data_IF_154144910082
#
_entry.id   IF_154144910082
#
_cell.length_a   1.000
_cell.length_b   1.000
_cell.length_c   1.000
_cell.angle_alpha   90.00
_cell.angle_beta   90.00
_cell.angle_gamma   90.00
#
_symmetry.space_group_name_H-M   'P 1'
#
loop_
_entity.id
_entity.type
_entity.pdbx_description
1 polymer ?
#
# COMPACT_ATOMS: atom_id res chain seq x y z
N UNK A 1 -39.21 9.07 -37.31
CA UNK A 1 -38.09 8.40 -36.69
C UNK A 1 -38.42 9.23 -34.96
N UNK A 2 -38.66 8.99 -34.30
CA UNK A 2 -38.95 9.60 -33.01
C UNK A 2 -37.48 10.12 -31.86
N UNK A 3 -37.92 11.27 -31.51
CA UNK A 3 -36.89 11.40 -30.67
C UNK A 3 -36.37 11.21 -29.18
N UNK A 4 -37.10 9.87 -29.18
CA UNK A 4 -37.16 9.30 -27.88
C UNK A 4 -36.35 8.12 -27.98
N UNK A 5 -35.57 7.67 -29.12
CA UNK A 5 -35.14 6.58 -30.06
C UNK A 5 -33.21 7.58 -30.41
N UNK A 6 -33.46 8.33 -30.34
CA UNK A 6 -32.13 9.64 -30.28
C UNK A 6 -31.32 10.04 -29.18
N UNK A 7 -32.56 10.04 -28.04
CA UNK A 7 -32.24 10.31 -26.43
C UNK A 7 -31.84 9.18 -25.82
N UNK A 8 -32.07 7.64 -26.41
CA UNK A 8 -31.58 6.49 -25.99
C UNK A 8 -30.01 6.07 -26.15
N UNK A 9 -30.21 6.27 -27.64
CA UNK A 9 -28.77 6.18 -28.46
C UNK A 9 -27.74 6.93 -28.10
N UNK A 10 -27.97 8.39 -27.56
CA UNK A 10 -27.02 9.00 -27.07
C UNK A 10 -26.70 8.91 -25.48
N UNK A 11 -27.55 8.18 -24.86
CA UNK A 11 -27.19 7.58 -23.18
C UNK A 11 -26.54 6.71 -23.45
N UNK A 12 -26.05 5.86 -24.35
CA UNK A 12 -25.03 4.78 -24.49
C UNK A 12 -23.49 4.99 -24.72
N UNK A 13 -22.88 5.84 -23.84
CA UNK A 13 -21.90 6.34 -23.91
C UNK A 13 -21.18 4.65 -23.60
N UNK A 14 -20.40 4.08 -24.76
CA UNK A 14 -19.77 2.94 -24.51
C UNK A 14 -19.23 2.62 -23.31
N UNK A 15 -19.78 2.14 -22.79
CA UNK A 15 -18.58 1.43 -21.37
C UNK A 15 -17.60 0.96 -21.85
N UNK A 16 -16.52 1.73 -22.08
CA UNK A 16 -15.09 1.33 -22.66
C UNK A 16 -14.65 0.17 -21.97
N UNK A 17 -14.19 -1.24 -22.77
CA UNK A 17 -14.20 -2.39 -22.16
C UNK A 17 -12.55 -2.45 -21.08
N UNK A 18 -13.32 -2.17 -20.05
CA UNK A 18 -11.78 -2.12 -18.89
C UNK A 18 -11.42 -3.13 -18.88
N UNK A 19 -10.12 -3.02 -18.72
CA UNK A 19 -9.42 -4.79 -19.13
C UNK A 19 -9.42 -5.58 -17.88
N UNK A 20 -9.83 -6.52 -17.79
CA UNK A 20 -9.47 -7.69 -16.57
C UNK A 20 -8.19 -7.67 -16.02
N UNK A 21 -8.03 -6.95 -14.96
CA UNK A 21 -6.47 -7.47 -14.49
C UNK A 21 -6.44 -8.29 -12.75
N UNK A 22 -7.09 -9.47 -13.47
CA UNK A 22 -7.47 -10.53 -12.27
C UNK A 22 -5.96 -10.88 -11.19
N UNK A 23 -4.56 -10.76 -12.29
CA UNK A 23 -3.81 -11.11 -11.71
C UNK A 23 -3.60 -9.69 -10.26
N UNK A 24 -3.59 -8.61 -11.18
CA UNK A 24 -3.06 -7.79 -9.99
C UNK A 24 -3.90 -7.09 -8.98
N UNK A 25 -5.64 -7.55 -9.41
CA UNK A 25 -6.34 -7.02 -8.30
C UNK A 25 -6.24 -8.26 -7.03
N UNK A 26 -6.19 -9.46 -7.16
CA UNK A 26 -5.92 -10.58 -6.45
C UNK A 26 -4.41 -9.94 -5.39
N UNK A 27 -3.34 -9.81 -6.50
CA UNK A 27 -2.00 -9.07 -5.50
C UNK A 27 -2.13 -8.06 -4.49
N UNK A 28 -3.02 -7.46 -4.60
CA UNK A 28 -4.37 -6.02 -4.22
C UNK A 28 -4.76 -6.94 -2.87
N UNK A 29 -5.52 -7.69 -3.27
CA UNK A 29 -6.22 -8.25 -2.13
C UNK A 29 -5.53 -9.01 -1.19
N UNK A 30 -3.98 -9.76 -1.20
CA UNK A 30 -3.86 -10.40 -0.72
C UNK A 30 -2.97 -9.71 -0.06
N UNK A 31 -2.03 -8.30 -0.33
CA UNK A 31 -1.53 -7.43 -0.22
C UNK A 31 -2.08 -6.84 1.43
N UNK A 32 -3.51 -6.67 0.89
CA UNK A 32 -4.01 -5.67 1.75
C UNK A 32 -4.84 -6.24 2.60
N UNK A 33 -4.56 -7.84 2.65
CA UNK A 33 -5.50 -8.81 4.06
C UNK A 33 -4.05 -8.56 5.06
N UNK A 34 -2.68 -8.92 4.54
CA UNK A 34 -1.67 -9.25 5.18
C UNK A 34 -1.52 -7.49 5.75
N UNK A 35 -1.37 -6.48 5.17
CA UNK A 35 -1.50 -4.85 5.94
C UNK A 35 -2.75 -4.70 6.37
N UNK A 36 -3.71 -5.20 6.64
CA UNK A 36 -4.76 -5.29 7.74
C UNK A 36 -4.55 -6.03 8.70
N UNK A 37 -4.13 -7.05 8.63
CA UNK A 37 -3.51 -7.90 9.99
C UNK A 37 -2.32 -6.97 10.70
N UNK A 38 -1.47 -6.77 9.93
CA UNK A 38 -0.24 -5.84 10.60
C UNK A 38 -1.05 -4.60 10.82
N UNK A 39 -1.47 -4.06 10.61
CA UNK A 39 -2.29 -2.63 10.83
C UNK A 39 -3.43 -2.99 12.58
N UNK A 40 -4.08 -4.43 12.19
CA UNK A 40 -4.55 -4.41 13.28
C UNK A 40 -3.61 -4.94 14.96
N UNK A 41 -3.02 -5.75 14.73
CA UNK A 41 -1.31 -6.30 15.57
C UNK A 41 -1.04 -4.68 15.60
N UNK A 42 -0.85 -3.90 15.24
CA UNK A 42 -0.33 -2.45 15.61
C UNK A 42 -0.59 -1.67 16.53
N UNK A 43 -1.86 -1.72 16.12
CA UNK A 43 -3.22 -1.45 17.15
C UNK A 43 -3.55 -1.54 18.23
N UNK A 44 -3.65 -3.17 18.30
CA UNK A 44 -3.74 -3.76 20.18
C UNK A 44 -2.28 -3.50 20.73
N UNK A 45 -1.30 -3.04 20.47
CA UNK A 45 -0.15 -3.14 20.42
C UNK A 45 0.05 -1.29 20.90
N UNK A 46 -0.46 -0.59 20.32
CA UNK A 46 -0.33 1.07 20.88
C UNK A 46 -1.65 0.81 21.63
N UNK A 47 -2.30 0.67 21.90
CA UNK A 47 -3.32 0.63 22.99
C UNK A 47 -2.67 0.04 24.52
N UNK A 48 -1.92 -1.28 24.13
CA UNK A 48 -1.91 -2.11 25.42
C UNK A 48 -0.36 -0.61 25.61
N UNK A 49 0.69 -0.35 24.95
CA UNK A 49 1.58 0.39 25.36
C UNK A 49 0.85 1.93 25.82
N UNK A 50 -0.19 2.30 25.52
CA UNK A 50 -1.03 3.58 26.06
C UNK A 50 -1.75 3.54 27.77
N UNK A 51 -2.07 2.15 27.80
CA UNK A 51 -1.95 1.62 28.99
C UNK A 51 -0.82 1.59 29.77
N UNK A 52 0.01 0.33 29.72
CA UNK A 52 1.50 0.21 29.89
C UNK A 52 2.38 0.73 28.71
N UNK A 53 3.31 2.10 29.04
CA UNK A 53 4.41 2.12 28.11
C UNK A 53 5.50 0.97 28.27
N UNK A 54 5.92 0.15 29.56
CA UNK A 54 6.39 -0.68 29.90
C UNK A 54 6.12 -2.20 29.36
N UNK A 55 5.01 -2.44 29.27
CA UNK A 55 4.84 -3.51 29.08
C UNK A 55 5.77 -4.30 27.73
N UNK A 56 5.79 -5.49 27.73
CA UNK A 56 6.81 -6.25 26.94
C UNK A 56 5.59 -7.03 25.58
N UNK A 57 6.07 -6.73 24.66
CA UNK A 57 5.35 -6.84 23.41
C UNK A 57 6.29 -7.64 22.57
N UNK A 58 5.40 -8.83 22.25
CA UNK A 58 6.16 -10.50 21.41
C UNK A 58 6.97 -9.48 20.16
N UNK A 59 7.25 -8.46 19.62
CA UNK A 59 8.23 -8.08 18.82
C UNK A 59 9.18 -7.60 19.38
N UNK A 60 9.53 -7.32 21.13
CA UNK A 60 10.79 -6.90 21.01
C UNK A 60 11.61 -7.62 21.38
N UNK A 61 12.28 -8.22 20.04
CA UNK A 61 13.20 -9.44 20.48
C UNK A 61 15.18 -8.87 21.01
N UNK A 62 15.24 -7.15 20.27
CA UNK A 62 16.10 -7.04 20.50
C UNK A 62 16.33 -5.65 20.51
N UNK A 63 17.51 -4.81 20.68
CA UNK A 63 17.83 -3.15 21.15
C UNK A 63 17.35 -2.72 19.45
N UNK A 64 18.03 -3.33 18.51
CA UNK A 64 17.46 -3.07 16.61
C UNK A 64 16.09 -3.68 16.36
N UNK A 65 15.29 -4.34 16.93
CA UNK A 65 13.62 -4.46 16.65
C UNK A 65 13.01 -4.87 18.18
N UNK A 66 12.29 -3.57 17.65
CA UNK A 66 11.52 -3.44 19.07
C UNK A 66 10.39 -2.61 18.71
N UNK A 67 9.19 -3.22 18.34
CA UNK A 67 8.21 -2.40 18.34
C UNK A 67 7.73 -1.68 19.40
N UNK A 68 7.90 -1.95 20.46
CA UNK A 68 7.88 -0.54 21.67
C UNK A 68 8.73 0.17 21.71
N UNK A 69 9.68 0.48 21.60
CA UNK A 69 10.76 1.20 21.29
C UNK A 69 10.08 2.70 20.04
N UNK A 70 9.62 1.43 19.09
CA UNK A 70 9.48 2.35 18.00
C UNK A 70 7.88 3.28 18.32
N UNK A 71 7.02 2.31 18.97
CA UNK A 71 5.28 2.36 19.25
C UNK A 71 5.21 3.79 20.22
N UNK A 72 6.34 3.91 21.15
CA UNK A 72 6.61 4.83 21.95
C UNK A 72 7.18 6.56 21.44
N UNK A 73 7.50 6.16 20.53
CA UNK A 73 7.99 7.43 19.57
C UNK A 73 6.84 8.46 19.08
N UNK A 74 7.28 9.67 19.48
CA UNK A 74 5.81 10.55 18.44
C UNK A 74 5.98 10.39 17.49
N UNK A 75 6.75 9.70 16.73
CA UNK A 75 6.48 9.38 15.11
C UNK A 75 5.49 8.38 14.95
N UNK A 76 5.22 7.76 15.76
CA UNK A 76 3.84 6.59 15.53
C UNK A 76 2.75 7.13 16.03
N UNK A 77 2.58 8.30 16.17
CA UNK A 77 0.97 9.13 17.08
C UNK A 77 1.18 10.25 16.34
N UNK A 78 2.07 10.62 15.40
CA UNK A 78 1.86 11.74 14.31
C UNK A 78 0.62 12.95 14.53
N UNK A 79 -0.38 11.85 13.98
CA UNK A 79 -1.63 12.62 13.98
C UNK A 79 -2.34 12.57 15.02
N UNK A 80 -1.77 12.68 16.11
CA UNK A 80 -2.34 12.75 17.90
C UNK A 80 -2.96 11.07 17.92
N UNK A 81 -3.10 10.03 17.64
CA UNK A 81 -3.68 8.76 17.37
C UNK A 81 -2.57 7.90 16.74
N UNK A 82 -2.16 6.74 17.84
CA UNK A 82 -1.35 5.71 16.52
C UNK A 82 -1.92 5.24 14.98
N UNK A 83 -0.52 5.66 14.11
CA UNK A 83 -0.63 5.99 12.81
C UNK A 83 -1.06 4.62 12.02
N UNK A 84 -1.12 3.69 13.04
CA UNK A 84 -1.66 1.75 12.42
C UNK A 84 -3.21 2.09 12.40
N UNK A 85 -4.04 3.07 12.84
CA UNK A 85 -5.10 2.96 12.27
C UNK A 85 -5.84 3.54 11.22
N UNK A 86 -4.87 3.89 10.23
CA UNK A 86 -5.50 4.39 9.23
C UNK A 86 -5.06 2.97 8.54
N UNK A 87 -4.58 2.15 8.75
CA UNK A 87 -4.38 0.82 7.81
C UNK A 87 -5.82 0.32 7.84
N UNK A 88 -6.34 0.35 9.57
CA UNK A 88 -7.26 -0.37 9.51
C UNK A 88 -8.89 0.07 8.95
N UNK A 89 -8.51 1.87 8.77
CA UNK A 89 -9.54 2.18 8.07
C UNK A 89 -8.90 2.32 6.32
N UNK A 90 -8.17 2.33 5.72
CA UNK A 90 -7.29 2.05 4.26
C UNK A 90 -7.86 0.84 3.86
N UNK A 91 -7.36 -0.10 4.57
CA UNK A 91 -7.38 -1.83 3.96
C UNK A 91 -8.32 -2.34 3.97
N UNK A 92 -9.50 -2.34 4.73
CA UNK A 92 -10.97 -3.07 4.43
C UNK A 92 -11.45 -2.15 2.88
N UNK A 93 -11.22 -0.94 2.67
CA UNK A 93 -11.88 -0.47 1.48
C UNK A 93 -11.10 -1.13 -0.12
N UNK A 94 -9.18 -1.27 0.49
CA UNK A 94 -9.03 -1.74 -0.90
C UNK A 94 -9.38 -2.76 -0.47
N UNK A 95 -9.47 -3.78 0.06
CA UNK A 95 -10.18 -4.97 0.14
C UNK A 95 -11.21 -5.28 -0.64
N UNK A 96 -12.30 -4.77 -0.19
CA UNK A 96 -13.75 -4.23 -1.17
C UNK A 96 -13.36 -3.71 -2.68
N UNK A 97 -12.59 -3.17 -2.99
CA UNK A 97 -12.02 -2.76 -4.17
C UNK A 97 -11.86 -4.04 -5.03
N UNK A 98 -11.04 -4.26 -4.94
CA UNK A 98 -10.39 -5.97 -5.23
C UNK A 98 -11.42 -7.41 -5.41
N UNK A 99 -12.15 -7.10 -4.43
CA UNK A 99 -13.05 -8.13 -4.36
C UNK A 99 -14.34 -8.10 -4.94
N UNK A 100 -14.51 -6.56 -5.29
CA UNK A 100 -15.40 -6.19 -6.36
C UNK A 100 -15.26 -6.43 -7.82
N UNK A 101 -13.87 -6.04 -8.04
CA UNK A 101 -13.02 -5.71 -9.15
C UNK A 101 -13.17 -7.58 -9.77
N UNK A 102 -12.38 -8.23 -8.97
CA UNK A 102 -12.35 -9.55 -9.42
C UNK A 102 -13.79 -10.36 -9.52
N UNK A 103 -15.04 -9.67 -9.07
CA UNK A 103 -16.46 -10.02 -9.63
C UNK A 103 -16.78 -9.39 -10.26
N UNK A 104 -16.32 -8.61 -11.24
CA UNK A 104 -16.30 -8.13 -12.75
C UNK A 104 -17.12 -6.74 -12.50
N UNK A 105 -16.52 -6.06 -11.36
CA UNK A 105 -17.73 -4.78 -10.95
C UNK A 105 -16.22 -3.81 -11.47
N UNK A 106 -17.23 -2.60 -12.09
CA UNK A 106 -15.99 -1.53 -12.90
C UNK A 106 -16.43 -0.37 -11.90
N UNK A 107 -15.06 0.13 -11.93
CA UNK A 107 -14.95 1.36 -10.84
C UNK A 107 -14.94 2.53 -11.85
N UNK A 108 -15.31 3.99 -11.81
CA UNK A 108 -15.39 4.92 -12.57
C UNK A 108 -13.72 5.47 -12.00
N UNK A 109 -13.43 6.02 -13.48
CA UNK A 109 -11.69 6.64 -13.51
C UNK A 109 -11.55 7.49 -12.46
N UNK A 110 -12.62 8.23 -11.81
CA UNK A 110 -12.49 9.28 -10.40
C UNK A 110 -11.81 8.54 -9.49
N UNK A 111 -12.86 7.54 -9.40
CA UNK A 111 -12.83 6.63 -7.83
C UNK A 111 -11.16 6.12 -7.76
N UNK A 112 -10.86 5.26 -9.06
CA UNK A 112 -9.69 4.67 -9.10
C UNK A 112 -8.59 5.74 -9.17
N UNK A 113 -8.69 6.45 -9.28
CA UNK A 113 -7.36 7.72 -9.37
C UNK A 113 -7.42 8.43 -7.62
N UNK A 114 -8.54 8.66 -6.96
CA UNK A 114 -8.78 8.83 -5.84
C UNK A 114 -8.26 7.67 -4.84
N UNK A 115 -8.43 6.77 -5.14
CA UNK A 115 -7.64 5.82 -4.25
C UNK A 115 -5.94 5.72 -4.57
N UNK A 116 -5.34 5.90 -5.95
CA UNK A 116 -4.30 6.37 -6.09
C UNK A 116 -3.62 7.22 -5.60
N UNK A 117 -4.57 8.52 -5.29
CA UNK A 117 -3.98 9.48 -4.20
C UNK A 117 -3.96 9.40 -2.99
N UNK A 118 -4.33 9.08 -2.39
CA UNK A 118 -4.58 8.22 -0.84
C UNK A 118 -3.71 6.83 -0.94
N UNK A 119 -3.58 6.46 -1.62
CA UNK A 119 -2.38 5.23 -1.74
C UNK A 119 -0.79 5.99 -1.52
N UNK A 120 -0.86 7.31 -2.71
CA UNK A 120 0.42 7.50 -3.09
C UNK A 120 1.02 8.05 -1.69
N UNK A 121 -0.43 9.32 -0.84
CA UNK A 121 -0.16 9.78 0.55
C UNK A 121 0.43 8.67 1.50
N UNK A 122 0.11 7.54 1.85
CA UNK A 122 0.07 6.52 2.53
C UNK A 122 1.28 6.08 2.22
N UNK A 123 1.97 5.64 0.74
CA UNK A 123 3.39 5.17 0.30
C UNK A 123 4.71 6.69 0.90
N UNK A 124 4.00 7.34 0.88
CA UNK A 124 5.13 8.56 0.88
C UNK A 124 5.83 8.42 2.87
N UNK A 125 4.53 8.56 3.43
CA UNK A 125 4.21 8.35 4.79
C UNK A 125 5.04 6.94 5.24
N UNK A 126 4.66 6.13 4.73
CA UNK A 126 5.25 4.85 5.11
C UNK A 126 6.73 4.69 4.82
N UNK A 127 7.24 5.41 4.02
CA UNK A 127 8.75 5.35 3.56
C UNK A 127 9.13 6.59 4.81
N UNK A 128 8.96 7.29 4.75
CA UNK A 128 8.99 8.68 5.94
C UNK A 128 8.86 7.74 7.03
N UNK A 129 8.13 7.13 7.71
CA UNK A 129 8.22 6.37 8.83
C UNK A 129 9.53 5.07 8.55
N UNK A 130 10.00 4.67 7.85
CA UNK A 130 10.88 3.70 7.85
C UNK A 130 12.26 4.31 7.99
N UNK A 131 12.63 5.52 7.44
CA UNK A 131 13.43 6.40 7.11
C UNK A 131 13.75 7.15 8.94
N UNK A 132 12.46 7.74 9.90
CA UNK A 132 12.71 7.98 10.79
C UNK A 132 13.09 6.36 12.19
N UNK A 133 12.30 5.49 11.76
CA UNK A 133 12.66 4.52 12.29
C UNK A 133 14.39 3.74 12.17
N UNK A 134 14.39 4.35 10.88
CA UNK A 134 16.15 3.32 10.77
C UNK A 134 16.88 4.68 10.90
N UNK A 135 17.01 5.81 10.65
CA UNK A 135 18.23 7.25 11.06
C UNK A 135 18.05 7.36 12.43
N UNK A 136 16.74 7.99 13.01
CA UNK A 136 16.37 8.66 14.03
C UNK A 136 16.29 7.97 15.04
N UNK A 137 15.21 6.72 15.55
CA UNK A 137 14.50 6.03 16.10
C UNK A 137 16.02 5.21 16.88
N UNK A 138 16.60 4.24 15.60
CA UNK A 138 17.71 3.32 15.69
C UNK A 138 17.29 2.15 16.32
N UNK A 139 15.17 1.75 16.25
CA UNK A 139 14.94 0.65 16.21
C UNK A 139 14.09 0.23 14.69
N UNK A 140 14.03 -1.09 14.37
CA UNK A 140 13.04 -1.10 13.18
C UNK A 140 11.67 -2.07 14.17
N UNK A 141 10.74 -2.00 13.41
CA UNK A 141 9.46 -2.65 14.11
C UNK A 141 9.20 -3.61 12.70
N UNK A 142 8.91 -5.10 13.59
CA UNK A 142 8.62 -5.96 11.72
C UNK A 142 7.41 -5.50 11.30
N UNK A 143 6.33 -5.10 12.13
CA UNK A 143 4.97 -5.46 11.33
C UNK A 143 5.10 -3.95 10.80
N UNK A 144 5.81 -2.86 10.89
CA UNK A 144 5.94 -1.26 10.21
C UNK A 144 6.55 -2.03 9.34
N UNK A 145 7.34 -2.73 9.18
CA UNK A 145 8.01 -3.16 7.60
C UNK A 145 7.29 -3.93 6.56
N UNK A 146 6.31 -4.91 7.29
CA UNK A 146 5.14 -5.61 6.54
C UNK A 146 4.52 -4.50 5.99
N UNK A 147 3.68 -3.62 6.68
CA UNK A 147 3.22 -2.78 6.33
C UNK A 147 3.38 -1.39 5.08
N UNK A 148 4.54 -1.42 5.47
CA UNK A 148 5.56 -0.29 3.93
C UNK A 148 5.78 -1.73 2.94
N UNK A 149 5.84 -2.76 3.07
CA UNK A 149 5.93 -3.64 1.59
C UNK A 149 4.51 -3.82 1.05
N UNK A 150 3.32 -3.97 2.20
CA UNK A 150 1.88 -4.32 1.29
C UNK A 150 1.29 -3.06 1.08
N UNK A 151 1.65 -1.32 1.81
CA UNK A 151 1.42 -0.45 0.97
C UNK A 151 1.92 -0.13 -0.54
N UNK A 152 3.65 -0.58 -0.14
CA UNK A 152 4.40 -0.12 -1.71
C UNK A 152 3.30 -1.37 -2.77
N UNK A 153 3.18 -2.39 -2.33
CA UNK A 153 2.42 -3.38 -3.54
C UNK A 153 1.06 -2.96 -4.01
N UNK A 154 0.08 -2.44 -3.34
CA UNK A 154 -0.93 -2.29 -3.33
C UNK A 154 -0.87 -0.20 -4.29
N UNK A 155 0.00 0.06 -3.73
CA UNK A 155 -0.02 1.42 -4.20
C UNK A 155 0.65 0.89 -6.12
N UNK A 156 1.47 0.16 -6.31
CA UNK A 156 1.85 -0.07 -7.68
C UNK A 156 1.05 -0.92 -8.67
N UNK A 157 -0.13 -1.77 -7.65
CA UNK A 157 -0.72 -2.62 -8.45
C UNK A 157 -1.76 -1.69 -9.42
N UNK A 158 -2.36 -0.20 -8.10
CA UNK A 158 -3.26 0.26 -8.52
C UNK A 158 -2.60 1.24 -9.50
N UNK A 159 -1.60 1.71 -9.16
CA UNK A 159 -0.75 2.78 -10.83
C UNK A 159 -0.90 1.53 -11.85
N UNK A 160 -0.36 0.39 -11.74
CA UNK A 160 -1.02 -0.93 -12.91
C UNK A 160 -1.84 -0.46 -13.59
N UNK A 161 -2.92 -0.53 -12.84
CA UNK A 161 -4.30 -0.40 -13.19
C UNK A 161 -4.46 0.79 -14.01
N UNK A 162 -4.59 2.08 -13.39
CA UNK A 162 -4.65 3.07 -13.94
C UNK A 162 -3.78 3.52 -14.79
N UNK A 163 -2.70 3.37 -15.13
CA UNK A 163 -1.99 3.21 -16.45
C UNK A 163 -2.95 2.13 -17.42
N UNK A 164 -2.74 0.98 -17.43
CA UNK A 164 -3.40 0.12 -18.64
C UNK A 164 -4.37 0.35 -18.66
N UNK A 165 -5.25 1.36 -17.79
CA UNK A 165 -6.79 1.55 -18.52
C UNK A 165 -7.35 2.76 -18.76
N UNK A 166 -5.86 3.57 -18.88
CA UNK A 166 -5.73 4.97 -19.44
C UNK A 166 -6.50 5.78 -18.11
N UNK A 167 -6.69 5.33 -16.87
CA UNK A 167 -7.63 6.63 -16.03
C UNK A 167 -7.12 8.02 -15.67
N UNK A 168 -5.57 7.94 -16.06
CA UNK A 168 -5.08 9.29 -15.59
C UNK A 168 -4.92 9.71 -16.74
N UNK A 169 -6.00 9.65 -17.80
CA UNK A 169 -5.82 10.45 -19.22
C UNK A 169 -4.46 10.52 -19.96
N UNK A 170 -3.38 9.68 -19.44
CA UNK A 170 -1.95 10.23 -20.56
C UNK A 170 -2.26 10.60 -21.80
N UNK A 171 -1.34 11.27 -22.38
CA UNK A 171 -1.22 11.40 -24.02
C UNK A 171 -0.59 10.15 -24.48
N UNK A 172 -1.34 9.54 -25.62
CA UNK A 172 -0.95 8.23 -25.95
C UNK A 172 0.10 7.75 -26.38
N UNK A 173 1.59 8.59 -26.52
CA UNK A 173 2.50 8.12 -27.02
C UNK A 173 3.13 7.88 -25.53
N UNK A 174 2.75 8.60 -24.54
CA UNK A 174 3.40 8.08 -22.62
C UNK A 174 2.12 6.94 -22.75
N UNK A 175 1.50 6.50 -22.54
CA UNK A 175 0.37 5.79 -22.29
C UNK A 175 0.85 4.09 -23.12
N UNK A 176 1.32 4.79 -24.27
CA UNK A 176 1.76 3.46 -25.40
C UNK A 176 2.86 3.00 -24.52
N UNK A 177 4.09 3.65 -24.55
CA UNK A 177 5.06 3.25 -23.68
C UNK A 177 5.73 2.75 -22.14
N UNK A 178 4.58 3.43 -21.59
CA UNK A 178 4.23 2.61 -19.96
C UNK A 178 3.70 1.13 -20.03
N UNK A 179 2.60 1.49 -20.82
CA UNK A 179 1.80 0.30 -20.78
C UNK A 179 2.59 -1.28 -21.69
N UNK A 180 3.90 -0.92 -22.48
CA UNK A 180 4.62 -1.91 -22.95
C UNK A 180 5.49 -2.35 -21.51
N UNK A 181 5.98 -1.12 -20.44
CA UNK A 181 7.23 -1.44 -20.04
C UNK A 181 6.06 -2.39 -18.82
N UNK A 182 5.23 -2.49 -18.69
CA UNK A 182 4.36 -2.74 -17.50
C UNK A 182 3.97 -4.15 -17.70
N UNK A 183 3.67 -4.36 -18.72
CA UNK A 183 3.35 -5.85 -19.41
C UNK A 183 4.61 -6.63 -19.73
N UNK A 184 5.45 -5.89 -19.79
CA UNK A 184 7.09 -6.85 -19.73
C UNK A 184 7.32 -7.02 -18.06
N UNK A 185 6.96 -6.51 -17.07
CA UNK A 185 7.38 -6.37 -16.05
C UNK A 185 7.78 -5.46 -15.00
N UNK A 186 8.09 -4.61 -15.80
CA UNK A 186 8.76 -3.43 -15.29
C UNK A 186 8.57 -2.99 -13.64
N UNK A 187 7.13 -2.80 -13.52
CA UNK A 187 6.67 -2.90 -11.94
C UNK A 187 7.28 -3.87 -11.37
N UNK A 188 6.82 -5.19 -11.23
CA UNK A 188 7.21 -6.00 -10.64
C UNK A 188 8.87 -5.79 -10.10
N UNK A 189 9.87 -5.46 -11.52
CA UNK A 189 11.13 -5.11 -10.93
C UNK A 189 11.41 -4.17 -10.25
N UNK A 190 10.74 -3.23 -10.40
CA UNK A 190 10.76 -1.79 -9.74
C UNK A 190 10.60 -2.12 -8.25
N UNK A 191 9.48 -2.89 -8.01
CA UNK A 191 9.13 -3.19 -6.64
C UNK A 191 10.07 -4.15 -6.16
N UNK A 192 10.71 -5.22 -6.60
CA UNK A 192 11.58 -6.27 -6.39
C UNK A 192 13.21 -5.46 -5.90
N UNK A 193 13.57 -4.74 -6.72
CA UNK A 193 14.81 -3.17 -6.37
C UNK A 193 14.22 -2.59 -5.28
N UNK A 194 13.30 -2.18 -4.98
CA UNK A 194 12.61 -1.18 -3.62
C UNK A 194 12.74 -2.24 -2.44
N UNK A 195 12.74 -3.51 -2.78
CA UNK A 195 12.73 -4.29 -1.75
C UNK A 195 14.11 -4.74 -0.99
N UNK A 196 15.12 -4.97 -2.62
CA UNK A 196 16.53 -5.49 -2.39
C UNK A 196 17.14 -4.13 -1.76
N UNK A 197 16.87 -3.10 -1.57
CA UNK A 197 17.33 -2.39 -0.97
C UNK A 197 17.23 -1.71 -0.04
N UNK A 198 15.78 -2.00 0.66
CA UNK A 198 15.06 -1.70 2.29
C UNK A 198 16.18 -2.92 2.62
N UNK A 199 15.69 -4.23 2.07
CA UNK A 199 16.72 -5.23 2.58
C UNK A 199 18.16 -5.43 2.92
N UNK A 200 19.02 -4.72 2.25
CA UNK A 200 20.26 -4.02 2.36
C UNK A 200 20.86 -3.31 3.23
N UNK A 201 19.79 -2.28 3.43
CA UNK A 201 20.09 -1.27 4.39
C UNK A 201 19.95 -1.99 5.67
N UNK A 202 18.95 -2.65 6.21
CA UNK A 202 18.28 -3.27 7.07
C UNK A 202 19.76 -4.29 7.72
N UNK A 203 20.08 -4.90 6.55
CA UNK A 203 21.33 -6.07 6.43
C UNK A 203 22.63 -4.92 6.91
N UNK A 204 22.85 -4.26 6.16
CA UNK A 204 24.09 -3.25 6.13
C UNK A 204 24.17 -3.06 7.61
N UNK A 205 23.02 -2.27 8.15
CA UNK A 205 23.12 -1.50 9.58
C UNK A 205 22.75 -2.57 11.25
N UNK A 206 22.48 -3.54 10.59
CA UNK A 206 21.66 -4.19 11.87
C UNK A 206 21.94 -5.76 11.64
N UNK A 207 22.83 -6.18 10.62
CA UNK A 207 23.05 -7.81 10.61
C UNK A 207 23.70 -7.82 11.63
N UNK A 208 24.56 -7.16 11.99
CA UNK A 208 25.67 -7.68 13.19
C UNK A 208 24.79 -8.16 14.36
N UNK A 209 23.60 -7.28 14.59
CA UNK A 209 22.47 -7.60 16.08
C UNK A 209 21.61 -8.55 15.58
N UNK A 210 21.37 -9.09 14.09
CA UNK A 210 20.33 -9.93 14.12
C UNK A 210 20.89 -11.11 14.00
N UNK A 211 22.47 -11.43 12.97
CA UNK A 211 23.46 -12.76 13.17
C UNK A 211 24.60 -12.90 14.28
N UNK A 212 24.65 -11.74 14.81
CA UNK A 212 26.02 -11.85 15.72
C UNK A 212 26.04 -11.75 16.84
N UNK A 213 24.65 -12.79 17.56
CA UNK A 213 24.33 -13.02 19.03
C UNK A 213 25.24 -13.74 19.12
#
# INVERSE_FOLDING_TARGET
>A
MNATNVAIEEAAVPLRAQRRHPKTFTEMLVSSIIGLIASLVLSIDAVVLAANPSADLNCNINAAISCGKVGLSWQASLLGFPNAFLGLIAEPVVITIAVAALGGVRFPRWFLNSAQVVYLIGFLFAYWLFYQAYFVIGALCPWCLLITITTTTVFVSLLRVNILDNNLGLPPKLHESLSIGLRAGADTMGVLIIFAILAGLIFVKYGSVIFGG
#
